data_IF_328518642002
#
_entry.id   IF_328518642002
#
_cell.length_a   1.000
_cell.length_b   1.000
_cell.length_c   1.000
_cell.angle_alpha   90.00
_cell.angle_beta   90.00
_cell.angle_gamma   90.00
#
_symmetry.space_group_name_H-M   'P 1'
#
loop_
_entity.id
_entity.type
_entity.pdbx_description
1 polymer ?
#
# COMPACT_ATOMS: atom_id res chain seq x y z
N UNK A 1 9.65 7.51 -36.35
CA UNK A 1 8.61 6.86 -36.50
C UNK A 1 8.15 7.41 -35.12
N UNK A 2 7.03 7.99 -35.08
CA UNK A 2 7.23 9.01 -33.64
C UNK A 2 5.92 7.72 -33.44
N UNK A 3 6.55 7.67 -31.80
CA UNK A 3 5.61 6.79 -30.48
C UNK A 3 5.01 7.86 -29.92
N UNK A 4 3.88 7.46 -30.04
CA UNK A 4 2.45 8.16 -29.69
C UNK A 4 2.20 7.81 -28.13
N UNK A 5 2.66 8.31 -27.08
CA UNK A 5 2.40 8.15 -25.82
C UNK A 5 1.05 8.18 -25.58
N UNK A 6 0.54 6.65 -25.10
CA UNK A 6 -1.03 6.52 -24.75
C UNK A 6 -0.66 7.45 -23.35
N UNK A 7 -1.18 8.20 -22.76
CA UNK A 7 -1.20 8.61 -21.65
C UNK A 7 -2.55 7.64 -20.76
N UNK A 8 -2.24 6.37 -20.75
CA UNK A 8 -2.91 5.42 -20.05
C UNK A 8 -3.56 4.99 -18.70
N UNK A 9 -3.98 5.25 -17.88
CA UNK A 9 -4.36 4.86 -15.92
C UNK A 9 -3.07 3.79 -15.87
N UNK A 10 -2.77 3.53 -15.31
CA UNK A 10 -1.26 2.37 -15.26
C UNK A 10 -2.50 1.63 -14.16
N UNK A 11 -3.14 0.56 -14.26
CA UNK A 11 -4.27 -0.27 -13.72
C UNK A 11 -3.25 -1.03 -12.99
N UNK A 12 -4.10 -2.24 -12.24
CA UNK A 12 -3.27 -2.87 -11.34
C UNK A 12 -2.88 -4.29 -12.43
N UNK A 13 -3.13 -4.42 -13.57
CA UNK A 13 -2.01 -5.35 -14.57
C UNK A 13 -1.08 -4.88 -15.15
N UNK A 14 -0.79 -3.43 -15.21
CA UNK A 14 0.56 -2.88 -15.70
C UNK A 14 1.77 -2.91 -15.54
N UNK A 15 1.22 -3.15 -13.56
CA UNK A 15 2.28 -3.77 -12.90
C UNK A 15 3.31 -4.90 -13.27
N UNK A 16 2.74 -5.59 -14.11
CA UNK A 16 3.61 -6.67 -15.20
C UNK A 16 4.39 -6.19 -15.93
N UNK A 17 4.50 -4.89 -16.28
CA UNK A 17 5.52 -4.51 -17.07
C UNK A 17 6.51 -3.48 -16.17
N UNK A 18 6.37 -3.63 -14.85
CA UNK A 18 7.37 -2.93 -13.79
C UNK A 18 6.89 -1.65 -13.33
N UNK A 19 7.34 -1.18 -12.04
CA UNK A 19 6.84 0.36 -11.61
C UNK A 19 7.51 1.19 -11.97
N UNK A 20 7.07 2.63 -11.99
CA UNK A 20 7.50 3.46 -12.32
C UNK A 20 8.79 3.74 -11.44
N UNK A 21 10.16 4.42 -12.10
CA UNK A 21 11.18 4.84 -11.13
C UNK A 21 12.05 3.43 -10.50
N UNK A 22 11.25 2.36 -11.11
CA UNK A 22 12.50 1.03 -11.02
C UNK A 22 12.07 0.58 -9.11
N UNK A 23 10.86 0.68 -9.25
CA UNK A 23 10.48 0.08 -7.94
C UNK A 23 10.00 -1.13 -7.69
N UNK A 24 9.95 -1.96 -6.74
CA UNK A 24 9.79 -3.39 -6.70
C UNK A 24 8.22 -3.69 -6.13
N UNK A 25 7.61 -4.14 -6.84
CA UNK A 25 6.61 -4.86 -6.56
C UNK A 25 6.29 -5.31 -5.39
N UNK A 26 7.07 -6.21 -4.93
CA UNK A 26 7.62 -6.60 -3.72
C UNK A 26 8.16 -6.23 -2.44
N UNK A 27 8.64 -5.25 -2.56
CA UNK A 27 8.79 -4.00 -2.03
C UNK A 27 7.69 -2.93 -1.36
N UNK A 28 7.17 -2.82 -2.50
CA UNK A 28 5.72 -2.02 -1.93
C UNK A 28 4.91 -2.96 -1.34
N UNK A 29 4.65 -4.07 -1.46
CA UNK A 29 3.62 -4.93 -1.21
C UNK A 29 3.75 -5.30 0.54
N UNK A 30 5.26 -5.50 0.57
CA UNK A 30 5.83 -5.71 1.85
C UNK A 30 6.12 -4.55 2.84
N UNK A 31 5.85 -3.17 1.95
CA UNK A 31 5.69 -2.02 3.06
C UNK A 31 4.24 -1.60 3.42
N UNK A 32 3.35 -1.78 2.09
CA UNK A 32 1.98 -1.66 2.80
C UNK A 32 1.68 -2.70 3.69
N UNK A 33 1.82 -3.98 3.74
CA UNK A 33 1.74 -5.23 4.70
C UNK A 33 2.29 -4.78 6.25
N UNK A 34 3.46 -4.06 6.08
CA UNK A 34 4.03 -3.72 7.56
C UNK A 34 3.50 -2.47 8.21
N UNK A 35 2.81 -1.65 7.24
CA UNK A 35 2.23 -0.07 7.28
C UNK A 35 0.52 -0.43 7.90
N UNK A 36 -0.07 -1.67 7.21
CA UNK A 36 -1.37 -2.08 7.60
C UNK A 36 -1.56 -2.84 9.10
N UNK A 37 -0.76 -3.53 9.52
CA UNK A 37 -0.21 -4.18 10.53
C UNK A 37 -0.13 -3.68 11.29
N UNK A 38 0.81 -2.17 11.16
CA UNK A 38 1.20 -1.41 12.27
C UNK A 38 0.22 -0.50 13.03
N UNK A 39 -0.86 -0.24 11.79
CA UNK A 39 -2.36 0.81 11.94
C UNK A 39 -2.85 0.15 12.96
N UNK A 40 -3.61 -1.44 12.54
CA UNK A 40 -4.34 -2.18 12.86
C UNK A 40 -3.99 -2.16 14.17
N UNK A 41 -2.87 -2.79 14.86
CA UNK A 41 -2.23 -3.04 15.96
C UNK A 41 -2.24 -1.68 16.98
N UNK A 42 -1.84 -0.40 16.67
CA UNK A 42 -2.37 0.52 17.37
C UNK A 42 -3.68 1.56 17.34
N UNK A 43 -4.58 0.92 16.80
CA UNK A 43 -5.89 1.00 16.76
C UNK A 43 -6.39 -0.19 18.22
N UNK A 44 -6.60 -1.27 17.61
CA UNK A 44 -6.54 -2.54 18.65
C UNK A 44 -6.29 -1.98 19.89
N UNK A 45 -4.65 -1.10 20.01
CA UNK A 45 -4.56 -0.98 21.64
C UNK A 45 -5.26 0.05 21.90
N UNK A 46 -5.33 1.17 21.12
CA UNK A 46 -6.59 2.87 21.82
C UNK A 46 -7.52 1.86 22.34
N UNK A 47 -8.24 1.29 21.33
CA UNK A 47 -10.14 1.43 21.48
C UNK A 47 -9.60 0.33 22.81
N UNK A 48 -8.68 -0.62 22.83
CA UNK A 48 -8.59 -2.13 24.40
C UNK A 48 -8.27 -0.95 25.47
N UNK A 49 -7.84 0.19 25.41
CA UNK A 49 -7.51 1.25 26.71
C UNK A 49 -8.85 2.02 26.89
N UNK A 50 -9.19 2.55 25.41
CA UNK A 50 -10.85 2.91 25.93
C UNK A 50 -12.04 2.31 26.30
N UNK A 51 -11.63 0.40 26.16
CA UNK A 51 -12.73 -0.01 26.59
C UNK A 51 -12.70 -0.07 28.15
N UNK A 52 -11.45 -0.47 28.20
CA UNK A 52 -10.86 -0.88 29.64
C UNK A 52 -11.10 0.36 30.90
N UNK A 53 -10.84 1.81 29.87
CA UNK A 53 -11.38 2.72 30.83
C UNK A 53 -12.80 3.50 31.03
N UNK A 54 -13.61 2.82 30.53
CA UNK A 54 -15.26 2.77 30.69
C UNK A 54 -15.14 1.63 31.59
N UNK A 55 -14.76 0.43 31.59
CA UNK A 55 -15.25 -0.41 32.53
C UNK A 55 -14.62 -0.30 33.77
#
# INVERSE_FOLDING_TARGET
MTTTAVLAFSTAGDVANGLPFGWSVAGLQRGVLIYLGLSSLAFVVVWGVGFLRRS
#
